data_IF_280880810683
#
_entry.id   IF_280880810683
#
_cell.length_a   1.000
_cell.length_b   1.000
_cell.length_c   1.000
_cell.angle_alpha   90.00
_cell.angle_beta   90.00
_cell.angle_gamma   90.00
#
_symmetry.space_group_name_H-M   'P 1'
#
loop_
_entity.id
_entity.type
_entity.pdbx_description
1 polymer ?
#
# COMPACT_ATOMS: atom_id res chain seq x y z
N UNK A 1 24.54 -3.94 -31.73
CA UNK A 1 24.29 -4.48 -30.30
C UNK A 1 23.19 -5.18 -30.32
N UNK A 2 23.12 -6.88 -30.27
CA UNK A 2 21.57 -7.74 -30.14
C UNK A 2 20.96 -7.04 -29.16
N UNK A 3 19.40 -6.94 -29.66
CA UNK A 3 18.44 -6.96 -28.86
C UNK A 3 18.11 -7.73 -27.83
N UNK A 4 18.54 -9.04 -28.12
CA UNK A 4 18.29 -10.15 -27.26
C UNK A 4 19.51 -10.57 -26.06
N UNK A 5 20.31 -9.82 -26.02
CA UNK A 5 21.37 -9.99 -24.62
C UNK A 5 21.20 -9.94 -23.41
N UNK A 6 20.67 -11.11 -22.71
CA UNK A 6 19.95 -11.45 -21.40
C UNK A 6 21.08 -11.49 -20.41
N UNK A 7 20.98 -11.14 -19.29
CA UNK A 7 22.01 -11.14 -18.43
C UNK A 7 22.63 -12.68 -17.84
N UNK A 8 23.69 -12.93 -17.66
CA UNK A 8 23.75 -14.03 -17.02
C UNK A 8 23.60 -14.26 -15.17
N UNK A 9 23.84 -15.23 -14.43
CA UNK A 9 23.56 -15.09 -13.04
C UNK A 9 24.09 -14.17 -12.36
N UNK A 10 25.84 -14.72 -12.33
CA UNK A 10 26.77 -13.31 -12.03
C UNK A 10 26.18 -12.36 -12.62
N UNK A 11 25.90 -11.88 -13.61
CA UNK A 11 25.84 -10.59 -13.49
C UNK A 11 24.59 -10.01 -13.38
N UNK A 12 23.68 -10.64 -13.18
CA UNK A 12 22.53 -10.37 -12.57
C UNK A 12 22.76 -9.87 -10.79
N UNK A 13 22.81 -10.57 -10.42
CA UNK A 13 23.32 -10.70 -8.79
C UNK A 13 24.40 -9.10 -8.41
N UNK A 14 25.52 -9.21 -9.40
CA UNK A 14 26.59 -7.95 -9.15
C UNK A 14 25.32 -6.95 -9.67
N UNK A 15 25.21 -6.85 -10.41
CA UNK A 15 23.69 -5.01 -10.75
C UNK A 15 23.02 -4.98 -9.80
N UNK A 16 22.77 -6.34 -9.24
CA UNK A 16 21.28 -5.98 -8.04
C UNK A 16 22.74 -5.20 -6.57
N UNK A 17 23.27 -6.05 -6.72
CA UNK A 17 24.37 -5.72 -5.41
C UNK A 17 24.71 -4.27 -5.50
N UNK A 18 25.10 -3.71 -6.68
CA UNK A 18 25.31 -2.35 -6.78
C UNK A 18 24.15 -1.36 -6.81
N UNK A 19 22.75 -1.58 -6.96
CA UNK A 19 21.84 -0.84 -7.21
C UNK A 19 21.62 -0.70 -5.50
N UNK A 20 21.33 -2.09 -4.73
CA UNK A 20 20.85 -2.30 -3.47
C UNK A 20 22.12 -1.17 -2.56
N UNK A 21 23.38 -1.32 -2.94
CA UNK A 21 24.67 -0.87 -1.93
C UNK A 21 24.50 1.01 -2.29
N UNK A 22 23.73 1.32 -3.75
CA UNK A 22 23.59 2.73 -4.02
C UNK A 22 22.27 3.35 -3.09
N UNK A 23 21.39 2.72 -2.80
CA UNK A 23 20.23 3.05 -2.48
C UNK A 23 20.39 2.71 -0.89
N UNK A 24 20.81 1.60 -0.21
CA UNK A 24 21.23 1.52 1.28
C UNK A 24 22.17 3.05 1.64
N UNK A 25 23.28 3.32 0.82
CA UNK A 25 24.05 4.30 0.84
C UNK A 25 23.74 5.91 1.04
N UNK A 26 22.49 5.94 0.32
CA UNK A 26 21.81 7.18 -0.16
C UNK A 26 20.72 7.75 1.03
N UNK A 27 20.05 6.13 1.67
CA UNK A 27 19.57 6.09 2.81
C UNK A 27 19.72 5.68 4.25
N UNK A 28 21.51 6.12 4.23
CA UNK A 28 22.31 6.12 5.68
C UNK A 28 22.66 7.16 5.64
N UNK A 29 22.66 8.00 4.59
CA UNK A 29 23.72 9.64 4.11
C UNK A 29 22.53 10.52 4.71
N UNK A 30 20.88 10.14 4.98
CA UNK A 30 20.21 10.77 4.66
C UNK A 30 20.08 12.30 4.19
N UNK A 31 20.68 11.64 2.54
CA UNK A 31 20.20 13.01 1.64
C UNK A 31 19.48 12.51 0.64
N UNK A 32 18.18 13.47 0.39
CA UNK A 32 17.38 12.80 0.10
C UNK A 32 16.39 11.72 -0.28
N UNK A 33 16.76 10.77 0.75
CA UNK A 33 16.20 9.51 1.16
C UNK A 33 16.50 8.64 -0.04
N UNK A 34 15.50 7.53 -0.30
CA UNK A 34 15.51 6.80 -1.18
C UNK A 34 15.77 7.02 -2.74
N UNK A 35 15.25 8.33 -2.96
CA UNK A 35 14.63 8.73 -4.84
C UNK A 35 16.36 9.17 -5.34
N UNK A 36 17.26 9.57 -4.65
CA UNK A 36 18.46 9.77 -4.94
C UNK A 36 19.45 8.34 -5.64
N UNK A 37 18.82 7.21 -4.38
CA UNK A 37 19.75 6.38 -5.00
C UNK A 37 18.95 5.00 -5.91
N UNK A 38 17.24 5.47 -5.92
CA UNK A 38 16.93 4.99 -7.00
C UNK A 38 17.00 5.48 -8.61
N UNK A 39 17.50 6.75 -8.67
CA UNK A 39 17.56 7.84 -9.71
C UNK A 39 19.33 7.09 -10.27
N UNK A 40 20.03 6.98 -9.24
CA UNK A 40 21.16 6.51 -9.41
C UNK A 40 21.50 5.19 -9.82
N UNK A 41 20.60 4.68 -9.65
CA UNK A 41 19.73 2.83 -9.97
C UNK A 41 20.22 3.38 -11.25
N UNK A 42 19.11 4.17 -12.41
CA UNK A 42 19.13 4.23 -13.68
C UNK A 42 20.66 4.30 -14.61
N UNK A 43 21.49 5.15 -13.62
CA UNK A 43 22.80 5.37 -14.41
C UNK A 43 23.33 4.02 -13.72
N UNK A 44 23.73 3.29 -12.97
CA UNK A 44 24.28 2.05 -13.23
C UNK A 44 23.61 1.00 -14.07
N UNK A 45 21.92 1.02 -14.51
CA UNK A 45 22.04 0.11 -15.42
C UNK A 45 22.23 0.24 -16.36
N UNK A 46 22.66 1.83 -16.80
CA UNK A 46 22.87 2.49 -17.93
C UNK A 46 24.52 2.11 -18.41
N UNK A 47 25.34 2.58 -17.84
CA UNK A 47 26.93 2.05 -17.38
C UNK A 47 27.14 0.53 -17.44
N UNK A 48 26.04 0.00 -16.95
CA UNK A 48 26.16 -1.89 -17.28
C UNK A 48 25.67 -2.43 -18.39
N UNK A 49 24.60 -1.64 -19.14
CA UNK A 49 24.52 -1.62 -20.22
C UNK A 49 25.68 -1.58 -21.55
N UNK A 50 26.41 -0.52 -21.09
CA UNK A 50 27.21 0.25 -21.91
C UNK A 50 28.56 -0.83 -21.91
N UNK A 51 28.77 -1.08 -20.91
CA UNK A 51 30.18 -2.36 -20.48
C UNK A 51 29.86 -3.46 -21.15
N UNK A 52 28.62 -4.08 -21.35
CA UNK A 52 28.28 -5.20 -21.84
C UNK A 52 27.88 -5.27 -23.46
N UNK A 53 27.62 -4.05 -23.46
CA UNK A 53 27.24 -4.09 -25.35
C UNK A 53 25.80 -4.27 -25.36
N UNK A 54 24.69 -4.27 -24.14
CA UNK A 54 24.01 -4.45 -24.84
C UNK A 54 23.10 -2.57 -24.95
N UNK A 55 21.55 -3.45 -25.78
CA UNK A 55 21.39 -2.14 -26.32
C UNK A 55 20.46 -0.98 -24.78
N UNK A 56 20.92 -0.17 -24.96
CA UNK A 56 20.16 0.37 -23.72
C UNK A 56 18.28 1.24 -23.56
N UNK A 57 18.45 1.47 -25.31
CA UNK A 57 17.01 1.97 -25.78
C UNK A 57 16.11 0.44 -25.04
N UNK A 58 16.15 -0.48 -25.51
CA UNK A 58 15.75 -1.82 -25.51
C UNK A 58 15.04 -2.01 -23.68
N UNK A 59 16.56 -1.80 -23.18
CA UNK A 59 16.27 -1.93 -21.74
C UNK A 59 15.26 -0.76 -21.21
N UNK A 60 15.58 0.38 -21.76
CA UNK A 60 14.97 1.74 -21.10
C UNK A 60 13.34 2.12 -21.25
N UNK A 61 12.84 1.46 -22.51
CA UNK A 61 11.07 1.33 -22.89
C UNK A 61 10.88 0.24 -21.57
N UNK A 62 11.64 -0.93 -21.15
CA UNK A 62 11.17 -1.56 -20.13
C UNK A 62 10.52 -0.38 -18.77
N UNK A 63 11.09 0.03 -18.81
CA UNK A 63 11.18 1.58 -17.57
C UNK A 63 9.58 2.22 -17.76
N UNK A 64 9.80 2.60 -19.28
CA UNK A 64 8.46 3.50 -19.88
C UNK A 64 7.10 2.26 -19.56
N UNK A 65 7.30 1.33 -20.11
CA UNK A 65 5.95 0.09 -20.12
C UNK A 65 5.38 0.28 -18.73
N UNK A 66 6.32 -0.22 -17.75
CA UNK A 66 6.11 -0.08 -16.52
C UNK A 66 5.64 0.69 -15.59
N UNK A 67 6.01 2.11 -15.96
CA UNK A 67 5.55 2.95 -15.26
C UNK A 67 4.39 3.14 -16.00
N UNK A 68 4.19 3.10 -17.32
CA UNK A 68 2.56 2.90 -17.44
C UNK A 68 1.16 2.20 -17.02
N UNK A 69 2.04 1.10 -16.69
CA UNK A 69 1.03 0.13 -15.48
C UNK A 69 0.43 1.12 -14.07
N UNK A 70 1.86 1.85 -13.61
CA UNK A 70 1.60 2.83 -12.48
C UNK A 70 0.75 4.30 -12.42
N UNK A 71 0.83 4.71 -13.62
CA UNK A 71 -0.27 5.98 -13.94
C UNK A 71 -1.20 6.01 -12.97
N UNK A 72 -2.04 5.19 -12.99
CA UNK A 72 -3.22 5.29 -12.06
C UNK A 72 -2.90 5.96 -10.81
N UNK A 73 -1.98 5.21 -10.20
CA UNK A 73 -1.76 5.44 -8.88
C UNK A 73 -0.92 6.49 -8.31
N UNK A 74 0.01 7.68 -9.61
CA UNK A 74 0.59 8.88 -9.41
C UNK A 74 -0.70 9.26 -9.22
N UNK A 75 -1.70 9.67 -10.46
CA UNK A 75 -2.89 10.66 -10.35
C UNK A 75 -3.22 10.51 -8.88
N UNK A 76 -3.44 8.70 -8.16
CA UNK A 76 -4.29 8.86 -7.06
C UNK A 76 -3.40 9.61 -6.13
N UNK A 77 -2.32 9.36 -6.07
CA UNK A 77 -1.50 10.18 -4.74
C UNK A 77 -1.59 12.04 -5.12
N UNK A 78 -1.82 12.56 -6.19
CA UNK A 78 -1.89 13.60 -6.55
C UNK A 78 -3.42 14.25 -6.24
N UNK A 79 -4.54 13.38 -6.13
CA UNK A 79 -5.54 13.53 -5.80
C UNK A 79 -5.74 13.62 -4.34
N UNK A 80 -5.31 12.57 -3.62
CA UNK A 80 -4.91 12.71 -1.70
C UNK A 80 -4.28 13.91 -1.66
N UNK A 81 -3.26 14.39 -2.37
CA UNK A 81 -2.88 15.68 -1.99
C UNK A 81 -3.62 16.96 -1.74
N UNK A 82 -4.44 17.33 -3.02
CA UNK A 82 -5.19 17.79 -2.51
C UNK A 82 -6.80 17.61 -1.80
N UNK A 83 -6.89 16.42 -1.72
CA UNK A 83 -7.87 16.55 -0.97
C UNK A 83 -7.66 16.54 0.30
N UNK A 84 -6.68 15.51 1.10
CA UNK A 84 -6.30 16.17 2.27
C UNK A 84 -5.89 17.72 2.90
N UNK A 85 -5.75 18.73 1.76
CA UNK A 85 -5.42 19.89 1.64
C UNK A 85 -6.60 20.71 2.01
N UNK A 86 -7.66 20.72 1.14
CA UNK A 86 -9.13 21.10 1.30
C UNK A 86 -9.82 20.54 1.84
N UNK A 87 -9.73 19.11 2.81
CA UNK A 87 -10.42 18.84 3.62
C UNK A 87 -9.80 19.15 5.09
N UNK A 88 -8.48 19.97 5.08
CA UNK A 88 -7.74 20.52 5.98
C UNK A 88 -8.76 22.24 6.44
N UNK A 89 -9.00 22.77 4.99
CA UNK A 89 -9.10 24.01 5.34
C UNK A 89 -10.68 23.99 5.47
N UNK A 90 -11.43 23.12 5.02
CA UNK A 90 -12.91 22.96 5.06
C UNK A 90 -13.82 22.68 6.48
N UNK A 91 -12.19 22.62 7.53
CA UNK A 91 -13.01 21.89 8.60
C UNK A 91 -13.53 20.31 8.78
N UNK A 92 -13.41 19.34 8.36
CA UNK A 92 -13.68 18.53 8.03
C UNK A 92 -12.87 16.85 8.73
N UNK A 93 -11.12 17.57 8.79
CA UNK A 93 -10.78 16.70 9.27
C UNK A 93 -10.80 17.12 11.03
N UNK A 94 -10.62 18.57 11.19
CA UNK A 94 -11.39 18.98 12.38
C UNK A 94 -12.38 18.17 13.36
N UNK A 95 -13.42 18.25 12.55
CA UNK A 95 -14.59 17.90 12.79
C UNK A 95 -14.56 16.38 12.96
N UNK A 96 -13.56 15.58 12.58
CA UNK A 96 -13.33 14.01 12.52
C UNK A 96 -12.98 13.95 13.83
N UNK A 97 -11.46 14.63 14.20
CA UNK A 97 -11.18 14.47 15.30
C UNK A 97 -11.84 14.96 16.23
N UNK A 98 -12.69 15.71 16.18
CA UNK A 98 -13.32 16.33 17.60
C UNK A 98 -14.25 15.40 17.83
N UNK A 99 -15.03 14.74 16.58
CA UNK A 99 -16.58 13.72 16.81
C UNK A 99 -15.40 12.13 17.41
N UNK A 100 -14.00 11.87 16.62
CA UNK A 100 -13.17 10.84 17.02
C UNK A 100 -12.77 10.55 18.73
N UNK A 101 -12.37 12.24 19.10
CA UNK A 101 -11.99 12.52 20.56
C UNK A 101 -13.56 12.30 21.70
N UNK A 102 -14.59 12.72 21.17
CA UNK A 102 -15.37 12.40 21.92
C UNK A 102 -16.81 11.01 21.76
N UNK A 103 -16.29 10.07 20.84
CA UNK A 103 -16.77 8.87 20.53
C UNK A 103 -15.78 8.12 20.82
N UNK A 104 -14.99 7.73 20.59
CA UNK A 104 -13.90 6.77 20.55
C UNK A 104 -13.07 6.67 21.94
N UNK A 105 -13.07 5.63 22.31
CA UNK A 105 -12.23 5.22 23.11
C UNK A 105 -10.90 5.17 23.09
N UNK A 106 -9.76 5.74 23.21
CA UNK A 106 -8.33 5.08 22.67
C UNK A 106 -7.84 3.99 22.79
N UNK A 107 -8.44 2.60 23.68
CA UNK A 107 -8.28 1.30 23.54
C UNK A 107 -8.78 0.92 22.34
N UNK A 108 -10.02 1.14 21.91
CA UNK A 108 -10.59 0.78 21.07
C UNK A 108 -10.40 1.27 19.76
N UNK A 109 -9.39 2.08 19.76
CA UNK A 109 -9.29 2.89 18.12
C UNK A 109 -8.20 1.72 17.87
N UNK A 110 -7.30 1.29 17.47
CA UNK A 110 -6.69 0.60 17.06
C UNK A 110 -8.15 -0.74 16.33
N UNK A 111 -8.22 -1.31 16.78
CA UNK A 111 -9.01 -2.59 16.18
C UNK A 111 -10.26 -1.59 15.83
N UNK A 112 -10.57 -1.05 16.13
CA UNK A 112 -12.01 -0.46 15.13
C UNK A 112 -11.68 0.12 13.87
N UNK A 113 -9.69 1.04 14.04
CA UNK A 113 -9.66 1.06 12.73
C UNK A 113 -9.43 0.05 11.85
N UNK A 114 -8.93 -1.33 12.32
CA UNK A 114 -8.67 -2.28 11.34
C UNK A 114 -9.97 -2.69 11.07
N UNK A 115 -10.96 -2.99 11.89
CA UNK A 115 -12.43 -3.13 11.13
C UNK A 115 -12.76 -2.12 10.02
N UNK A 116 -12.94 -0.92 10.44
CA UNK A 116 -13.52 -0.26 9.13
C UNK A 116 -12.70 0.00 8.17
N UNK A 117 -11.15 0.07 8.06
CA UNK A 117 -10.67 0.07 6.81
C UNK A 117 -11.15 -1.56 6.40
N UNK A 118 -11.27 -2.24 7.00
CA UNK A 118 -11.48 -3.72 6.49
C UNK A 118 -12.43 -3.75 5.83
N UNK A 119 -13.81 -3.43 6.37
CA UNK A 119 -15.30 -3.64 5.90
C UNK A 119 -15.36 -2.77 4.47
N UNK A 120 -14.42 -0.78 4.65
CA UNK A 120 -14.78 -0.14 3.16
C UNK A 120 -13.44 -0.67 2.27
N UNK A 121 -12.60 -1.38 2.81
CA UNK A 121 -11.70 -1.95 1.50
C UNK A 121 -12.81 -3.04 1.12
N UNK A 122 -13.21 -3.69 1.65
CA UNK A 122 -13.81 -5.58 0.88
C UNK A 122 -14.93 -4.91 0.47
N UNK A 123 -16.01 -3.27 0.88
CA UNK A 123 -17.49 -3.17 -0.04
C UNK A 123 -17.04 -2.45 -1.49
N UNK A 124 -15.85 -1.89 -1.10
CA UNK A 124 -15.59 -0.61 -2.19
C UNK A 124 -14.15 -2.02 -3.53
N UNK A 125 -13.60 -2.38 -3.09
CA UNK A 125 -12.55 -3.45 -3.56
C UNK A 125 -11.02 -2.57 -4.05
N UNK A 126 -11.30 -1.61 -3.03
CA UNK A 126 -9.99 -1.04 -3.23
C UNK A 126 -9.19 -0.62 -1.68
N UNK A 127 -8.01 -1.55 -1.66
CA UNK A 127 -7.19 -0.33 -0.39
C UNK A 127 -6.48 0.62 -0.71
N UNK A 128 -6.23 1.76 -1.94
CA UNK A 128 -5.91 2.67 -2.13
C UNK A 128 -6.96 3.58 -1.55
N UNK A 129 -8.49 3.37 -1.91
CA UNK A 129 -9.52 4.29 -1.97
C UNK A 129 -10.14 4.46 -0.32
N UNK A 130 -9.58 3.10 0.14
CA UNK A 130 -9.95 2.36 2.00
C UNK A 130 -8.92 3.77 2.68
N UNK A 131 -8.07 3.06 2.30
CA UNK A 131 -6.59 4.43 2.58
C UNK A 131 -6.70 5.83 2.96
N UNK A 132 -6.89 6.17 1.35
CA UNK A 132 -7.15 7.30 1.25
C UNK A 132 -8.33 8.24 1.46
N UNK A 133 -9.53 7.71 2.49
CA UNK A 133 -10.48 7.99 2.73
C UNK A 133 -10.00 7.65 4.32
N UNK A 134 -11.17 6.17 4.56
CA UNK A 134 -11.06 6.12 6.47
C UNK A 134 -9.72 6.02 7.06
N UNK A 135 -8.51 5.54 6.28
CA UNK A 135 -7.13 5.39 6.65
C UNK A 135 -6.68 7.08 7.13
N UNK A 136 -6.97 7.87 6.06
CA UNK A 136 -6.62 9.63 6.85
C UNK A 136 -7.29 9.82 7.68
N UNK A 137 -8.87 9.63 8.33
CA UNK A 137 -9.74 9.82 9.02
C UNK A 137 -8.97 9.63 10.59
N UNK A 138 -8.83 7.90 10.34
CA UNK A 138 -8.39 6.96 11.28
C UNK A 138 -6.98 7.72 12.15
N UNK A 139 -5.98 7.99 10.96
CA UNK A 139 -5.05 8.72 11.30
C UNK A 139 -5.09 9.84 12.18
N UNK A 140 -5.90 10.76 11.55
CA UNK A 140 -6.17 12.37 12.06
C UNK A 140 -6.64 11.93 13.61
N UNK A 141 -7.63 11.01 14.00
CA UNK A 141 -8.06 11.18 15.48
C UNK A 141 -7.14 10.25 16.28
N UNK A 142 -6.05 9.18 15.59
CA UNK A 142 -5.07 8.36 16.31
C UNK A 142 -4.22 9.37 16.80
N UNK A 143 -3.64 10.39 15.78
CA UNK A 143 -2.61 11.29 16.23
C UNK A 143 -2.82 12.50 17.71
N UNK A 144 -4.54 13.04 17.19
CA UNK A 144 -4.64 13.93 18.14
C UNK A 144 -4.91 12.98 19.29
N UNK A 145 -5.07 11.67 19.55
CA UNK A 145 -5.08 10.97 21.26
C UNK A 145 -4.01 10.59 21.73
N UNK A 146 -2.88 11.06 20.57
CA UNK A 146 -1.17 10.76 21.05
C UNK A 146 -1.07 9.32 21.31
N UNK A 147 -1.47 8.62 20.22
CA UNK A 147 -1.51 6.85 19.73
C UNK A 147 -0.29 7.01 19.31
N UNK A 148 0.50 5.72 19.34
CA UNK A 148 1.67 6.06 18.17
C UNK A 148 1.18 5.66 16.57
N UNK A 149 1.85 7.13 15.80
CA UNK A 149 1.44 6.66 14.66
C UNK A 149 1.22 5.41 13.56
N UNK A 150 2.69 4.78 13.94
CA UNK A 150 2.98 3.53 13.25
C UNK A 150 1.92 2.50 13.65
N UNK A 151 1.44 2.23 14.86
CA UNK A 151 -0.04 1.65 15.33
C UNK A 151 -1.04 1.81 14.82
N UNK A 152 -1.62 3.19 14.52
CA UNK A 152 -2.61 3.12 13.69
C UNK A 152 -2.30 2.73 12.29
N UNK A 153 -1.37 3.39 11.36
CA UNK A 153 -1.00 3.35 9.98
C UNK A 153 -0.82 1.67 9.78
N UNK A 154 -0.64 0.87 10.86
CA UNK A 154 -0.17 -0.64 10.49
C UNK A 154 -1.69 -0.99 10.95
N UNK A 155 -2.62 -0.87 11.64
CA UNK A 155 -4.15 -1.13 11.84
C UNK A 155 -4.84 -0.71 10.55
N UNK A 156 -4.57 0.74 9.73
CA UNK A 156 -5.34 0.94 8.54
C UNK A 156 -4.50 0.41 7.34
N UNK A 157 -3.31 -0.08 7.22
CA UNK A 157 -2.65 -0.82 6.23
C UNK A 157 -3.13 -2.70 6.26
N UNK A 158 -3.19 -3.12 7.38
CA UNK A 158 -3.66 -4.72 7.63
C UNK A 158 -5.06 -4.73 7.64
N UNK A 159 -6.05 -3.64 7.91
CA UNK A 159 -7.31 -3.65 7.62
C UNK A 159 -7.81 -4.09 6.11
N UNK A 160 -7.22 -2.16 4.97
CA UNK A 160 -7.16 -2.32 4.01
C UNK A 160 -6.92 -3.34 3.05
N UNK A 161 -5.73 -3.99 3.28
CA UNK A 161 -5.30 -5.17 2.81
C UNK A 161 -6.25 -6.13 3.04
N UNK A 162 -6.73 -6.71 4.42
CA UNK A 162 -7.76 -7.61 4.13
C UNK A 162 -8.75 -7.10 3.76
N UNK A 163 -9.82 -6.67 3.78
CA UNK A 163 -10.57 -6.35 2.46
C UNK A 163 -10.53 -6.41 1.34
N UNK A 164 -9.22 -5.19 0.58
CA UNK A 164 -9.36 -5.97 -0.85
C UNK A 164 -8.57 -7.42 -1.15
N UNK A 165 -7.75 -7.66 -0.55
CA UNK A 165 -7.92 -9.38 -1.03
C UNK A 165 -9.08 -10.06 -0.61
N UNK A 166 -10.19 -10.21 -0.05
CA UNK A 166 -11.39 -10.38 -0.17
C UNK A 166 -12.28 -10.10 -0.88
N UNK A 167 -12.66 -8.83 -1.15
CA UNK A 167 -13.20 -8.40 -2.36
C UNK A 167 -12.91 -8.79 -3.81
N UNK A 168 -14.44 -9.37 -3.92
CA UNK A 168 -14.77 -9.72 -5.67
C UNK A 168 -14.72 -8.93 -6.50
N UNK A 169 -14.47 -7.69 -5.95
CA UNK A 169 -14.62 -6.57 -7.05
C UNK A 169 -13.13 -5.45 -6.87
N UNK A 170 -12.32 -6.73 -6.51
CA UNK A 170 -10.68 -6.03 -6.37
C UNK A 170 -10.00 -6.37 -7.73
N UNK A 171 -9.21 -5.80 -8.31
CA UNK A 171 -7.73 -5.82 -9.76
C UNK A 171 -7.52 -6.87 -9.48
N UNK A 172 -6.90 -7.18 -7.52
CA UNK A 172 -5.18 -7.72 -7.73
C UNK A 172 -6.64 -9.44 -7.50
N UNK A 173 -7.26 -9.78 -6.73
CA UNK A 173 -8.49 -10.76 -6.86
C UNK A 173 -9.12 -11.27 -7.98
N UNK A 174 -9.12 -10.19 -8.62
CA UNK A 174 -9.68 -10.78 -10.14
C UNK A 174 -8.56 -11.40 -10.85
N UNK A 175 -7.48 -11.20 -11.12
CA UNK A 175 -5.77 -11.24 -11.63
C UNK A 175 -5.57 -12.09 -11.55
N UNK A 176 -5.10 -12.93 -10.07
CA UNK A 176 -4.82 -13.59 -9.48
C UNK A 176 -5.22 -15.13 -10.10
N UNK A 177 -6.52 -15.35 -9.91
CA UNK A 177 -7.71 -16.87 -10.35
C UNK A 177 -7.25 -16.74 -11.87
N UNK A 178 -7.35 -15.33 -12.35
CA UNK A 178 -7.35 -15.07 -14.10
C UNK A 178 -6.07 -16.17 -14.44
N UNK A 179 -4.79 -15.41 -13.77
CA UNK A 179 -3.18 -15.97 -13.80
C UNK A 179 -3.32 -17.63 -13.49
N UNK A 180 -3.71 -17.99 -12.50
CA UNK A 180 -3.45 -19.49 -12.24
C UNK A 180 -4.31 -20.23 -13.23
N UNK A 181 -5.88 -19.63 -13.51
CA UNK A 181 -6.49 -20.74 -14.26
C UNK A 181 -7.86 -21.14 -13.52
N UNK A 182 -7.72 -20.38 -12.50
CA UNK A 182 -8.61 -20.80 -11.13
C UNK A 182 -10.15 -20.01 -11.55
N UNK A 183 -11.21 -20.19 -10.66
CA UNK A 183 -12.69 -19.66 -10.66
C UNK A 183 -12.70 -18.58 -9.29
N UNK A 184 -13.33 -17.52 -9.38
CA UNK A 184 -13.31 -16.88 -8.79
C UNK A 184 -13.91 -16.79 -7.40
N UNK A 185 -15.03 -17.59 -7.27
CA UNK A 185 -15.57 -18.10 -6.18
C UNK A 185 -14.46 -18.60 -5.33
N UNK A 186 -13.62 -19.91 -6.16
CA UNK A 186 -13.05 -21.37 -5.58
C UNK A 186 -11.81 -20.64 -4.80
N UNK A 187 -11.73 -19.24 -5.69
CA UNK A 187 -9.86 -17.87 -5.44
C UNK A 187 -10.51 -17.69 -3.94
N UNK A 188 -11.67 -16.59 -3.76
CA UNK A 188 -12.08 -15.88 -2.65
C UNK A 188 -12.35 -17.10 -1.61
N UNK A 189 -12.94 -18.24 -1.68
CA UNK A 189 -13.12 -19.79 -0.42
C UNK A 189 -11.69 -19.85 -0.30
N UNK A 190 -10.83 -20.33 -1.05
CA UNK A 190 -9.08 -20.99 -0.32
C UNK A 190 -8.29 -19.47 0.26
N UNK A 191 -8.48 -17.97 -0.25
CA UNK A 191 -8.24 -17.25 0.54
C UNK A 191 -8.31 -17.36 2.00
N UNK A 192 -10.00 -17.18 2.58
CA UNK A 192 -10.62 -17.61 3.35
C UNK A 192 -9.60 -18.30 4.71
N UNK A 193 -8.72 -19.44 4.33
CA UNK A 193 -8.07 -20.10 4.89
C UNK A 193 -6.88 -19.36 5.81
N UNK A 194 -6.12 -18.10 4.96
CA UNK A 194 -4.61 -17.68 5.24
C UNK A 194 -5.40 -16.64 5.71
N UNK A 195 -6.10 -15.83 5.13
CA UNK A 195 -6.55 -14.38 5.73
C UNK A 195 -7.61 -14.40 7.35
N UNK A 196 -8.13 -15.13 7.17
CA UNK A 196 -9.10 -15.27 8.05
C UNK A 196 -8.67 -15.30 9.30
N UNK A 197 -7.82 -16.70 10.44
CA UNK A 197 -7.18 -16.71 10.57
C UNK A 197 -6.02 -15.62 11.09
N UNK A 198 -5.34 -15.09 10.58
CA UNK A 198 -4.37 -13.73 10.46
C UNK A 198 -4.56 -12.51 10.78
N UNK A 199 -6.36 -11.99 10.14
CA UNK A 199 -7.09 -11.17 10.62
C UNK A 199 -7.50 -11.06 12.36
N UNK A 200 -7.79 -12.14 12.66
CA UNK A 200 -8.29 -12.60 13.95
C UNK A 200 -7.13 -12.53 14.83
N UNK A 201 -5.66 -13.00 14.64
CA UNK A 201 -5.00 -12.59 15.13
C UNK A 201 -4.64 -11.03 15.30
N UNK A 202 -4.55 -10.41 14.07
CA UNK A 202 -4.23 -8.95 14.15
C UNK A 202 -4.73 -8.15 14.73
N UNK A 203 -6.23 -8.59 14.79
CA UNK A 203 -7.50 -7.87 15.82
C UNK A 203 -7.16 -7.83 16.96
N UNK A 204 -6.66 -9.47 17.63
CA UNK A 204 -6.21 -9.47 19.33
C UNK A 204 -4.61 -8.43 19.13
N UNK A 205 -3.85 -8.78 18.41
CA UNK A 205 -2.44 -7.89 19.12
C UNK A 205 -3.05 -6.48 18.90
N UNK A 206 -3.75 -6.01 17.53
CA UNK A 206 -3.92 -4.34 18.10
C UNK A 206 -5.19 -4.26 19.53
N UNK A 207 -6.02 -4.64 19.93
CA UNK A 207 -6.56 -4.63 21.05
C UNK A 207 -5.39 -4.64 22.07
N UNK A 208 -4.60 -5.87 22.23
CA UNK A 208 -3.86 -5.93 23.30
C UNK A 208 -2.89 -4.56 23.23
N UNK A 209 -2.47 -4.29 22.09
CA UNK A 209 -1.54 -3.01 21.86
C UNK A 209 -2.46 -1.53 22.42
N UNK A 210 -3.91 -1.46 21.83
CA UNK A 210 -4.93 -0.73 22.47
C UNK A 210 -4.72 -0.37 23.82
N UNK A 211 -4.57 -1.58 24.58
CA UNK A 211 -4.78 -1.62 25.94
C UNK A 211 -3.33 -1.18 26.86
N UNK A 212 -2.33 -1.54 26.01
CA UNK A 212 -1.02 -1.39 26.23
C UNK A 212 -0.61 0.10 26.53
N UNK A 213 -1.27 0.94 25.37
CA UNK A 213 -1.10 2.51 24.97
C UNK A 213 -1.75 3.26 26.04
N UNK A 214 -3.27 2.68 26.68
CA UNK A 214 -3.98 3.30 27.61
C UNK A 214 -3.56 3.11 29.25
N UNK A 215 -2.89 2.10 29.23
CA UNK A 215 -2.42 1.66 31.10
C UNK A 215 -1.24 2.67 31.13
N UNK A 216 -0.86 3.16 30.37
CA UNK A 216 -0.03 4.38 30.57
C UNK A 216 -0.58 6.05 31.06
N UNK A 217 -0.62 6.75 32.18
CA UNK A 217 -1.42 8.24 32.10
C UNK A 217 -1.38 8.99 31.06
N UNK A 218 -3.07 8.48 30.55
CA UNK A 218 -3.50 9.06 29.65
C UNK A 218 -4.38 10.51 29.92
N UNK A 219 -3.61 11.45 30.05
CA UNK A 219 -3.70 13.02 30.49
C UNK A 219 -4.94 13.39 29.11
N UNK A 220 -6.21 13.25 30.39
CA UNK A 220 -7.34 13.93 29.46
C UNK A 220 -6.98 14.69 29.33
N UNK A 221 -6.46 15.84 30.10
CA UNK A 221 -6.17 17.57 29.73
C UNK A 221 -6.00 18.10 28.59
N UNK A 222 -5.19 17.28 27.95
CA UNK A 222 -4.85 17.79 26.86
C UNK A 222 -5.79 17.96 25.33
N UNK A 223 -7.03 17.06 25.60
CA UNK A 223 -7.56 16.89 24.76
C UNK A 223 -8.69 17.64 24.72
N UNK A 224 -9.22 18.39 25.79
CA UNK A 224 -10.17 19.36 26.11
C UNK A 224 -9.17 20.92 25.15
N UNK A 225 -8.30 21.12 25.68
CA UNK A 225 -7.76 22.27 24.92
C UNK A 225 -7.42 21.95 23.45
N UNK A 226 -7.65 20.70 23.13
CA UNK A 226 -7.23 20.83 21.42
C UNK A 226 -8.58 20.42 21.28
N UNK A 227 -9.31 20.13 21.65
CA UNK A 227 -10.79 20.25 20.97
C UNK A 227 -11.27 22.22 20.83
N UNK A 228 -10.93 22.85 21.70
CA UNK A 228 -11.20 24.25 22.04
C UNK A 228 -10.18 24.95 21.31
N UNK A 229 -8.76 24.68 20.51
CA UNK A 229 -8.04 24.96 19.92
C UNK A 229 -8.73 25.05 17.90
N UNK A 230 -9.48 23.64 17.78
CA UNK A 230 -10.00 23.11 17.05
C UNK A 230 -11.38 23.75 16.39
N UNK A 231 -12.00 24.19 17.57
CA UNK A 231 -13.29 25.08 17.59
C UNK A 231 -13.34 26.52 17.79
N UNK A 232 -12.06 27.19 18.03
CA UNK A 232 -11.50 28.19 17.65
C UNK A 232 -11.09 28.62 16.26
N UNK A 233 -10.55 27.76 15.24
CA UNK A 233 -9.86 28.05 14.13
C UNK A 233 -10.93 27.59 13.18
N UNK A 234 -11.74 26.64 13.38
CA UNK A 234 -12.78 26.45 12.67
C UNK A 234 -14.67 26.34 12.76
N UNK A 235 -15.38 26.37 12.09
CA UNK A 235 -16.70 26.53 12.43
C UNK A 235 -16.85 24.90 12.08
N UNK A 236 -17.24 24.08 13.09
CA UNK A 236 -17.55 22.63 13.09
C UNK A 236 -18.94 22.37 13.10
N UNK A 237 -19.06 21.47 12.33
CA UNK A 237 -20.71 20.74 12.08
C UNK A 237 -20.64 19.88 10.98
N UNK A 238 -22.12 19.38 11.14
CA UNK A 238 -22.39 18.17 10.31
C UNK A 238 -21.96 18.84 8.67
N UNK A 239 -22.13 19.79 8.38
CA UNK A 239 -21.65 20.65 7.04
C UNK A 239 -20.27 20.30 6.68
N UNK A 240 -19.59 20.17 7.48
CA UNK A 240 -17.50 19.84 7.37
C UNK A 240 -16.92 18.30 7.35
N UNK A 241 -18.26 17.51 7.32
CA UNK A 241 -18.53 16.32 6.82
C UNK A 241 -18.75 15.69 5.53
N UNK A 242 -19.42 16.50 4.77
CA UNK A 242 -19.99 16.29 3.79
C UNK A 242 -18.78 15.55 2.70
N UNK A 243 -17.74 16.10 2.52
CA UNK A 243 -16.74 15.66 1.96
C UNK A 243 -16.49 14.41 1.99
N UNK A 244 -16.26 14.21 3.64
CA UNK A 244 -16.20 12.92 3.90
C UNK A 244 -17.18 11.82 3.39
N UNK A 245 -18.32 12.30 3.90
CA UNK A 245 -19.64 11.31 3.15
C UNK A 245 -19.68 11.00 1.84
N UNK A 246 -19.30 12.17 1.10
CA UNK A 246 -19.18 12.09 -0.53
C UNK A 246 -17.71 11.31 -1.14
N UNK A 247 -17.26 11.11 -0.50
CA UNK A 247 -15.93 10.14 -1.01
C UNK A 247 -16.72 8.85 -0.61
N UNK A 248 -17.05 8.85 0.46
CA UNK A 248 -17.52 7.30 1.16
C UNK A 248 -19.18 6.85 -0.18
N UNK A 249 -19.86 7.70 -0.26
CA UNK A 249 -20.95 7.19 -1.13
C UNK A 249 -20.31 6.86 -2.51
N UNK A 250 -19.72 7.59 -3.28
CA UNK A 250 -18.94 7.92 -4.33
C UNK A 250 -18.15 6.38 -4.75
N UNK A 251 -17.24 5.84 -3.57
CA UNK A 251 -16.67 4.47 -3.77
C UNK A 251 -17.39 3.24 -3.49
N UNK A 252 -19.05 3.49 -2.83
CA UNK A 252 -19.72 2.60 -3.06
C UNK A 252 -20.44 2.58 -3.98
N UNK A 253 -20.46 3.33 -4.64
CA UNK A 253 -21.35 3.85 -5.69
C UNK A 253 -20.58 3.21 -7.20
N UNK A 254 -19.12 2.65 -6.67
CA UNK A 254 -17.60 2.27 -7.25
C UNK A 254 -17.54 3.18 -8.59
N UNK A 255 -17.52 4.35 -8.39
CA UNK A 255 -17.03 5.72 -8.85
C UNK A 255 -15.57 5.33 -9.03
N UNK A 256 -14.69 5.74 -10.12
CA UNK A 256 -13.13 5.42 -9.71
C UNK A 256 -12.40 6.62 -9.05
N UNK A 257 -11.54 5.44 -8.16
CA UNK A 257 -11.38 6.10 -6.84
C UNK A 257 -10.73 7.75 -7.02
N UNK A 258 -9.79 7.90 -8.21
CA UNK A 258 -9.44 9.77 -8.64
C UNK A 258 -10.29 10.15 -8.63
N UNK A 259 -11.65 10.24 -9.30
CA UNK A 259 -12.65 10.99 -9.30
C UNK A 259 -13.21 11.05 -8.27
N UNK A 260 -13.53 10.02 -7.47
CA UNK A 260 -13.66 10.28 -5.91
C UNK A 260 -13.18 11.04 -5.15
N UNK A 261 -11.76 11.05 -5.34
CA UNK A 261 -11.35 11.97 -4.27
C UNK A 261 -11.51 13.34 -4.67
N UNK A 262 -11.26 13.60 -6.04
CA UNK A 262 -10.93 14.90 -6.65
C UNK A 262 -12.79 15.64 -6.56
N UNK A 263 -13.85 14.74 -6.79
CA UNK A 263 -15.19 15.34 -6.34
C UNK A 263 -15.12 16.00 -4.77
N UNK A 264 -14.88 14.69 -4.05
CA UNK A 264 -14.85 15.06 -2.49
C UNK A 264 -13.99 16.51 -2.21
N UNK A 265 -12.80 16.79 -2.95
CA UNK A 265 -11.91 18.22 -2.81
C UNK A 265 -12.85 19.27 -3.26
N UNK A 266 -13.47 18.98 -4.45
CA UNK A 266 -14.36 19.76 -4.68
C UNK A 266 -15.32 20.15 -3.40
N UNK A 267 -16.21 19.57 -2.98
CA UNK A 267 -17.08 19.42 -2.07
C UNK A 267 -16.26 20.29 -0.83
N UNK A 268 -15.02 20.02 -0.52
CA UNK A 268 -14.31 20.60 0.77
C UNK A 268 -13.98 21.79 0.33
N UNK A 269 -13.65 22.33 -0.99
CA UNK A 269 -13.55 23.57 -1.54
C UNK A 269 -15.23 24.73 -1.47
N UNK A 270 -16.12 23.91 -2.07
CA UNK A 270 -17.54 24.46 -1.83
C UNK A 270 -17.89 24.87 -0.55
N UNK A 271 -17.34 23.44 0.63
CA UNK A 271 -18.11 23.88 2.23
C UNK A 271 -16.57 25.31 3.06
N UNK A 272 -15.95 25.20 2.51
CA UNK A 272 -14.80 26.04 2.67
C UNK A 272 -15.24 27.41 2.19
N UNK A 273 -15.66 27.74 1.25
CA UNK A 273 -16.00 28.79 0.52
C UNK A 273 -17.50 29.35 1.55
N UNK A 274 -18.30 28.70 1.51
CA UNK A 274 -19.51 29.20 1.77
C UNK A 274 -19.88 29.10 3.58
N UNK A 275 -18.88 27.61 4.09
CA UNK A 275 -19.48 27.86 5.45
C UNK A 275 -18.16 28.31 6.55
N UNK A 276 -16.87 28.13 5.70
CA UNK A 276 -15.35 28.78 6.65
C UNK A 276 -15.44 30.30 6.03
N UNK A 277 -15.60 30.63 4.78
CA UNK A 277 -15.58 32.07 4.32
C UNK A 277 -14.17 31.86 3.94
N UNK A 278 -13.93 31.46 2.84
CA UNK A 278 -12.15 31.02 2.38
C UNK A 278 -12.64 31.47 0.85
N UNK A 279 -11.64 31.99 0.94
CA UNK A 279 -11.18 33.13 -0.69
C UNK A 279 -11.32 31.98 -1.94
N UNK A 280 -11.53 32.03 -2.76
CA UNK A 280 -10.96 31.18 -4.17
C UNK A 280 -10.22 31.20 -4.17
N UNK A 281 -8.95 32.22 -3.96
CA UNK A 281 -7.49 32.04 -4.20
C UNK A 281 -6.84 31.03 -3.08
N UNK A 282 -7.28 31.28 -1.81
CA UNK A 282 -6.97 30.56 -0.51
C UNK A 282 -7.26 28.53 -0.94
N UNK A 283 -8.57 28.69 -1.56
CA UNK A 283 -8.81 26.83 -1.58
C UNK A 283 -7.96 26.42 -2.73
N UNK A 284 -7.38 27.15 -3.84
CA UNK A 284 -6.65 26.97 -4.69
C UNK A 284 -5.38 26.85 -4.43
N UNK A 285 -4.89 27.75 -3.61
CA UNK A 285 -3.35 27.39 -2.99
C UNK A 285 -3.33 26.53 -1.96
N UNK A 286 -4.14 26.07 -1.18
CA UNK A 286 -4.11 24.65 -0.42
C UNK A 286 -4.50 23.75 -1.35
N UNK A 287 -5.02 23.86 -2.40
CA UNK A 287 -4.93 22.41 -3.06
C UNK A 287 -3.86 21.97 -3.40
N UNK A 288 -2.79 23.25 -3.77
CA UNK A 288 -1.43 23.06 -4.63
C UNK A 288 -0.44 22.85 -3.37
N UNK A 289 -0.57 23.78 -2.19
CA UNK A 289 0.64 24.15 -1.75
C UNK A 289 0.43 23.25 0.03
N UNK A 290 -0.88 23.31 0.05
CA UNK A 290 -1.24 22.59 1.59
C UNK A 290 -1.80 23.49 2.76
N UNK A 291 -2.52 23.26 3.10
CA UNK A 291 -3.06 23.80 4.28
C UNK A 291 -1.65 24.19 5.75
N UNK A 292 -2.11 25.47 6.33
CA UNK A 292 -0.85 25.75 6.91
C UNK A 292 -1.74 26.68 8.28
N UNK A 293 -1.79 26.04 9.73
CA UNK A 293 -2.77 26.23 10.48
C UNK A 293 -1.79 27.38 11.36
N UNK A 294 -2.35 28.21 11.89
CA UNK A 294 -2.05 29.63 13.09
C UNK A 294 -1.83 28.60 14.17
N UNK A 295 -2.69 27.79 15.30
CA UNK A 295 -2.02 26.82 16.25
C UNK A 295 -0.72 26.48 16.47
N UNK A 296 -0.55 26.94 17.20
CA UNK A 296 1.05 26.82 17.98
C UNK A 296 1.17 25.56 18.69
N UNK A 297 0.17 24.73 18.75
CA UNK A 297 0.39 23.59 19.84
C UNK A 297 0.64 22.67 18.87
N UNK A 298 2.58 21.87 19.24
CA UNK A 298 2.89 20.99 18.43
C UNK A 298 2.40 19.75 17.58
N UNK A 299 1.40 19.13 18.48
CA UNK A 299 0.73 17.97 18.12
C UNK A 299 -0.28 18.65 16.84
N UNK A 300 -1.30 19.28 17.33
CA UNK A 300 -2.62 19.74 16.37
C UNK A 300 -1.13 20.75 14.90
N UNK A 301 -0.41 21.67 15.21
CA UNK A 301 0.49 21.92 14.02
C UNK A 301 0.97 20.78 13.49
N UNK A 302 1.37 19.82 13.58
CA UNK A 302 1.88 18.69 12.59
C UNK A 302 0.67 17.75 12.19
N UNK A 303 -0.71 17.63 12.81
CA UNK A 303 -1.81 17.35 12.23
C UNK A 303 -2.17 18.41 10.62
N UNK A 304 -2.07 19.40 11.31
CA UNK A 304 -3.00 20.39 10.65
C UNK A 304 -2.21 20.82 9.07
N UNK A 305 -0.51 20.85 9.21
CA UNK A 305 0.15 21.54 7.96
C UNK A 305 0.83 20.45 7.19
N UNK A 306 -0.22 20.19 6.66
CA UNK A 306 -0.14 18.60 5.70
C UNK A 306 -0.94 19.18 4.32
N UNK A 307 -1.00 18.14 3.66
CA UNK A 307 -1.65 17.78 1.95
C UNK A 307 -0.71 18.92 1.11
N UNK A 308 -2.14 19.17 -0.24
CA UNK A 308 -1.52 19.49 -1.30
C UNK A 308 -0.55 18.84 -2.12
N UNK A 309 -1.20 19.30 -3.06
CA UNK A 309 -0.57 18.39 -4.35
C UNK A 309 0.88 18.29 -4.12
N UNK A 310 1.54 19.40 -4.26
CA UNK A 310 3.39 19.54 -4.24
C UNK A 310 3.80 18.36 -2.86
N UNK A 311 3.32 18.23 -1.89
CA UNK A 311 3.76 17.41 -0.65
C UNK A 311 3.70 16.01 -1.21
N UNK A 312 2.92 15.43 -2.84
CA UNK A 312 3.07 14.11 -3.06
C UNK A 312 3.83 14.25 -4.26
N UNK A 313 4.55 15.19 -5.17
CA UNK A 313 5.67 14.92 -5.91
C UNK A 313 6.84 13.72 -5.72
N UNK A 314 7.05 13.98 -4.64
CA UNK A 314 8.20 13.46 -4.18
C UNK A 314 8.09 11.95 -4.41
N UNK A 315 6.67 11.39 -4.02
CA UNK A 315 6.76 10.32 -4.04
C UNK A 315 6.07 9.35 -4.89
N UNK A 316 5.52 10.55 -6.00
CA UNK A 316 5.55 10.29 -7.25
C UNK A 316 6.90 9.99 -8.19
N UNK A 317 7.61 10.75 -7.67
CA UNK A 317 9.33 10.71 -8.37
C UNK A 317 9.53 9.02 -7.84
N UNK A 318 9.79 8.70 -6.70
CA UNK A 318 10.15 7.56 -6.03
C UNK A 318 9.54 6.36 -6.84
N UNK A 319 8.32 6.39 -7.07
CA UNK A 319 7.32 5.63 -7.89
C UNK A 319 7.95 4.98 -9.37
N UNK A 320 7.66 6.11 -10.05
CA UNK A 320 8.60 6.47 -11.21
C UNK A 320 10.08 6.13 -11.35
N UNK A 321 10.80 6.57 -10.36
CA UNK A 321 12.38 5.27 -10.74
C UNK A 321 12.45 4.31 -10.21
N UNK A 322 11.42 3.94 -8.86
CA UNK A 322 11.50 2.64 -8.87
C UNK A 322 11.21 1.30 -9.64
N UNK A 323 9.65 1.60 -9.79
CA UNK A 323 8.90 0.76 -11.15
C UNK A 323 9.65 0.57 -12.22
N UNK A 324 10.51 1.75 -12.86
CA UNK A 324 11.20 2.21 -14.08
C UNK A 324 12.03 1.48 -13.86
N UNK A 325 13.13 1.26 -12.90
CA UNK A 325 13.98 0.25 -12.52
C UNK A 325 13.73 -1.24 -12.40
N UNK A 326 13.01 -1.44 -12.21
CA UNK A 326 11.82 -2.73 -12.29
C UNK A 326 11.89 -3.20 -13.64
N UNK A 327 11.16 -2.51 -13.97
CA UNK A 327 10.89 -2.71 -16.06
C UNK A 327 12.44 -2.66 -16.40
N UNK A 328 13.44 -2.24 -16.14
CA UNK A 328 14.81 -2.27 -17.02
C UNK A 328 15.47 -3.92 -16.59
N UNK A 329 15.02 -3.86 -15.18
CA UNK A 329 15.66 -4.96 -14.92
C UNK A 329 15.07 -6.44 -15.56
N UNK A 330 14.22 -5.95 -15.58
CA UNK A 330 13.18 -7.28 -16.20
C UNK A 330 13.05 -7.66 -17.34
N UNK A 331 13.38 -6.44 -17.93
CA UNK A 331 13.78 -6.57 -19.54
C UNK A 331 15.36 -6.85 -19.60
N UNK A 332 16.06 -6.97 -18.59
CA UNK A 332 17.77 -7.48 -18.59
C UNK A 332 17.73 -9.38 -18.37
N UNK A 333 16.35 -9.83 -17.84
CA UNK A 333 16.33 -11.21 -17.51
C UNK A 333 16.73 -11.42 -15.99
N UNK A 334 17.23 -10.28 -15.23
CA UNK A 334 17.46 -10.69 -14.20
C UNK A 334 16.40 -11.03 -13.42
N UNK A 335 15.12 -10.81 -13.24
CA UNK A 335 13.93 -12.33 -12.62
C UNK A 335 14.33 -13.18 -13.39
N UNK A 336 14.33 -13.46 -14.10
CA UNK A 336 14.28 -14.77 -14.79
C UNK A 336 15.63 -15.80 -14.21
N UNK A 337 16.90 -15.13 -14.22
CA UNK A 337 17.83 -15.94 -13.62
C UNK A 337 17.58 -15.74 -12.43
N UNK A 338 17.35 -15.28 -11.76
CA UNK A 338 17.28 -15.27 -9.84
C UNK A 338 15.99 -16.87 -9.84
N UNK A 339 15.06 -16.79 -10.20
CA UNK A 339 13.73 -17.39 -10.08
C UNK A 339 13.75 -18.57 -10.35
N UNK A 340 14.99 -19.15 -11.72
CA UNK A 340 15.38 -20.25 -12.21
C UNK A 340 16.25 -21.19 -10.84
N UNK A 341 16.79 -20.30 -10.59
CA UNK A 341 17.77 -20.78 -9.47
C UNK A 341 16.45 -21.39 -7.90
N UNK A 342 15.55 -20.85 -8.08
CA UNK A 342 14.73 -21.07 -6.53
C UNK A 342 13.80 -22.44 -6.92
N UNK A 343 13.82 -22.94 -8.70
CA UNK A 343 12.78 -24.02 -8.80
C UNK A 343 13.59 -25.01 -8.81
N UNK A 344 14.66 -25.62 -8.60
CA UNK A 344 15.73 -26.35 -8.80
C UNK A 344 15.08 -26.95 -7.60
N UNK A 345 15.08 -27.11 -6.40
CA UNK A 345 14.67 -27.39 -5.13
C UNK A 345 13.76 -27.72 -4.35
N UNK A 346 12.73 -27.87 -5.42
CA UNK A 346 11.25 -28.43 -4.71
C UNK A 346 10.76 -29.96 -4.86
N UNK A 347 10.43 -30.35 -3.83
CA UNK A 347 10.59 -31.39 -3.50
C UNK A 347 8.90 -32.13 -2.95
N UNK A 348 8.47 -31.38 -2.65
CA UNK A 348 7.05 -31.61 -1.54
C UNK A 348 5.80 -30.29 -2.17
N UNK A 349 4.46 -30.36 -1.79
CA UNK A 349 3.77 -29.39 -1.93
C UNK A 349 3.84 -27.65 -0.96
N UNK A 350 4.37 -28.29 0.31
CA UNK A 350 4.76 -27.24 1.10
C UNK A 350 6.21 -26.77 0.68
N UNK A 351 6.79 -27.16 -0.21
CA UNK A 351 8.40 -26.90 -0.79
C UNK A 351 8.04 -26.06 -1.85
N UNK A 352 6.90 -25.85 -2.67
CA UNK A 352 6.43 -25.51 -4.31
C UNK A 352 5.77 -24.33 -3.50
N UNK A 353 4.40 -24.36 -2.24
CA UNK A 353 4.14 -23.48 -1.72
C UNK A 353 5.52 -22.39 -1.73
N UNK A 354 6.08 -22.78 -0.63
CA UNK A 354 7.62 -21.70 0.28
C UNK A 354 7.83 -21.03 -1.40
N UNK A 355 8.42 -21.79 -2.39
CA UNK A 355 9.02 -21.14 -3.37
C UNK A 355 8.42 -20.09 -4.38
N UNK A 356 6.73 -20.82 -4.07
CA UNK A 356 5.95 -19.63 -5.04
C UNK A 356 6.14 -18.44 -4.37
N UNK A 357 5.71 -18.35 -2.61
CA UNK A 357 5.82 -17.14 -1.97
C UNK A 357 6.83 -16.60 -2.19
N UNK A 358 8.05 -17.25 -2.38
CA UNK A 358 9.59 -16.75 -2.11
C UNK A 358 9.71 -16.03 -3.40
N UNK A 359 8.91 -16.02 -4.77
CA UNK A 359 9.31 -16.14 -6.16
C UNK A 359 8.17 -14.84 -6.06
N UNK A 360 7.17 -14.83 -5.47
CA UNK A 360 6.50 -13.65 -5.35
C UNK A 360 7.04 -12.21 -5.40
N UNK A 361 7.63 -13.00 -3.79
CA UNK A 361 8.63 -11.44 -2.91
C UNK A 361 9.12 -11.07 -3.77
N UNK A 362 10.16 -12.02 -4.31
CA UNK A 362 11.80 -11.32 -5.38
C UNK A 362 10.64 -10.71 -6.42
N UNK A 363 10.22 -11.06 -7.19
CA UNK A 363 9.37 -10.10 -7.81
C UNK A 363 8.80 -9.01 -8.06
N UNK A 364 7.87 -8.92 -6.68
CA UNK A 364 7.69 -7.62 -6.03
C UNK A 364 8.64 -6.76 -5.67
N UNK A 365 9.93 -7.31 -5.05
CA UNK A 365 10.64 -6.30 -4.73
C UNK A 365 11.18 -5.85 -5.92
N UNK A 366 11.73 -6.76 -6.66
CA UNK A 366 12.16 -6.14 -8.01
C UNK A 366 11.68 -5.35 -8.78
N UNK A 367 10.09 -6.23 -9.48
CA UNK A 367 9.39 -5.04 -10.42
C UNK A 367 8.71 -3.60 -9.60
N UNK A 368 8.67 -3.92 -8.19
CA UNK A 368 7.60 -2.50 -7.57
C UNK A 368 6.25 -2.62 -7.96
N UNK A 369 5.44 -3.66 -8.52
CA UNK A 369 4.33 -3.94 -9.06
C UNK A 369 3.63 -5.34 -8.83
N UNK A 370 2.57 -4.89 -8.05
CA UNK A 370 1.76 -6.28 -7.58
C UNK A 370 1.60 -6.83 -8.81
N UNK A 371 0.72 -6.19 -10.19
CA UNK A 371 0.11 -7.24 -11.42
C UNK A 371 1.15 -7.62 -11.79
N UNK A 372 2.43 -7.18 -11.42
CA UNK A 372 3.57 -8.02 -12.39
C UNK A 372 4.12 -9.51 -11.59
N UNK A 373 4.32 -9.57 -10.00
CA UNK A 373 4.59 -10.26 -8.90
C UNK A 373 3.37 -10.98 -9.49
N UNK A 374 2.10 -11.05 -9.88
CA UNK A 374 0.88 -12.50 -9.84
C UNK A 374 1.16 -12.83 -10.86
N UNK A 375 1.37 -12.09 -12.48
CA UNK A 375 1.62 -12.44 -13.59
C UNK A 375 3.23 -13.66 -13.76
N UNK A 376 4.16 -12.90 -13.55
CA UNK A 376 5.62 -13.55 -13.46
C UNK A 376 5.41 -14.86 -12.77
N UNK A 377 5.12 -14.83 -11.22
CA UNK A 377 5.21 -15.55 -10.30
C UNK A 377 4.15 -16.91 -10.82
N UNK A 378 2.70 -16.46 -11.29
CA UNK A 378 1.86 -17.49 -11.52
C UNK A 378 2.09 -18.15 -12.67
N UNK A 379 2.81 -17.49 -14.07
CA UNK A 379 3.08 -18.09 -15.23
C UNK A 379 4.26 -19.21 -15.23
N UNK A 380 5.38 -18.58 -14.12
CA UNK A 380 6.41 -19.57 -13.89
C UNK A 380 5.65 -20.94 -12.87
N UNK A 381 5.29 -20.60 -12.32
CA UNK A 381 4.85 -21.74 -10.76
C UNK A 381 3.30 -22.62 -11.12
N UNK A 382 2.65 -22.29 -11.96
CA UNK A 382 1.65 -22.64 -12.80
C UNK A 382 1.75 -24.42 -13.34
N UNK A 383 2.75 -24.38 -13.55
CA UNK A 383 3.12 -25.41 -14.61
C UNK A 383 3.43 -26.85 -13.29
N UNK A 384 4.17 -26.04 -12.29
CA UNK A 384 4.52 -27.01 -11.56
C UNK A 384 3.65 -27.39 -10.09
N UNK A 385 2.26 -26.74 -10.19
CA UNK A 385 1.11 -27.05 -9.56
C UNK A 385 0.50 -28.11 -9.78
N UNK A 386 0.22 -28.22 -11.49
CA UNK A 386 -0.60 -28.82 -12.43
C UNK A 386 0.47 -30.42 -12.26
N UNK A 387 1.84 -30.32 -12.52
CA UNK A 387 2.41 -31.69 -12.74
C UNK A 387 2.33 -32.26 -10.98
N UNK A 388 1.92 -31.95 -10.35
CA UNK A 388 1.57 -32.43 -8.89
C UNK A 388 0.09 -32.29 -8.29
N UNK A 389 -0.82 -31.83 -9.33
CA UNK A 389 -2.13 -32.16 -9.45
C UNK A 389 -2.60 -30.84 -8.34
N UNK A 390 -1.95 -30.07 -7.65
CA UNK A 390 -2.32 -29.41 -6.73
C UNK A 390 -3.62 -27.88 -7.41
N UNK A 391 -4.76 -27.86 -7.19
CA UNK A 391 -5.86 -26.93 -7.18
C UNK A 391 -5.38 -25.62 -7.49
N UNK A 392 -5.97 -25.00 -8.70
CA UNK A 392 -4.98 -23.94 -9.33
C UNK A 392 -5.87 -22.51 -8.24
N UNK A 393 -6.69 -23.07 -7.50
CA UNK A 393 -6.88 -21.34 -6.23
C UNK A 393 -6.09 -21.61 -5.25
N UNK A 394 -5.35 -23.05 -4.76
CA UNK A 394 -4.46 -23.27 -3.66
C UNK A 394 -3.28 -21.94 -4.67
N UNK A 395 -2.57 -21.94 -6.47
CA UNK A 395 -1.67 -21.12 -7.19
C UNK A 395 -2.28 -19.96 -6.38
N UNK A 396 -3.72 -19.47 -6.81
CA UNK A 396 -3.88 -18.10 -6.91
C UNK A 396 -4.40 -17.62 -5.52
N UNK A 397 -4.79 -18.18 -4.90
CA UNK A 397 -4.29 -17.66 -2.73
C UNK A 397 -2.90 -17.61 -2.46
N UNK A 398 -1.61 -18.13 -3.24
CA UNK A 398 -0.33 -17.99 -2.97
C UNK A 398 0.15 -16.83 -3.51
N UNK A 399 -0.58 -16.48 -5.03
CA UNK A 399 -0.31 -15.07 -5.56
C UNK A 399 -0.38 -14.23 -4.67
N UNK A 400 -2.05 -14.33 -4.42
CA UNK A 400 -2.07 -13.22 -3.22
C UNK A 400 -1.55 -12.86 -2.07
N UNK A 401 -0.88 -14.20 -1.62
CA UNK A 401 -0.46 -14.32 0.09
C UNK A 401 1.44 -13.38 0.03
N UNK A 402 1.81 -13.70 -1.44
CA UNK A 402 2.58 -12.93 -1.91
C UNK A 402 2.69 -11.45 -2.77
N UNK A 403 2.38 -11.57 -3.64
CA UNK A 403 2.54 -9.87 -4.18
C UNK A 403 1.34 -9.13 -4.33
N UNK A 404 0.30 -9.80 -3.48
CA UNK A 404 -0.26 -8.65 -2.81
C UNK A 404 0.31 -7.64 -1.39
N UNK A 405 0.08 -8.80 -0.46
CA UNK A 405 0.90 -8.57 0.62
C UNK A 405 1.90 -7.85 1.21
N UNK A 406 3.01 -8.17 -0.17
CA UNK A 406 4.66 -7.70 0.13
C UNK A 406 4.41 -6.39 -0.29
N UNK A 407 3.44 -6.09 -1.28
CA UNK A 407 3.71 -4.40 -1.50
C UNK A 407 4.07 -3.57 -0.67
N UNK A 408 3.00 -3.29 0.73
CA UNK A 408 3.51 -2.45 2.06
C UNK A 408 4.71 -3.09 2.74
N UNK A 409 5.23 -3.89 2.29
CA UNK A 409 6.52 -4.36 2.84
C UNK A 409 8.05 -3.90 2.54
N UNK A 410 7.95 -3.53 1.34
CA UNK A 410 9.01 -3.60 0.60
C UNK A 410 9.03 -1.64 0.23
N UNK A 411 9.77 -0.96 1.29
CA UNK A 411 10.01 0.60 1.14
C UNK A 411 10.47 1.18 -0.31
N UNK A 412 10.69 0.73 -1.28
CA UNK A 412 10.91 1.27 -2.73
C UNK A 412 9.71 1.21 -3.26
N UNK A 413 8.73 -0.02 -3.07
CA UNK A 413 7.54 -0.72 -3.71
C UNK A 413 6.21 0.20 -3.71
N UNK A 414 5.71 0.89 -5.26
CA UNK A 414 4.62 1.81 -4.85
C UNK A 414 3.72 1.67 -4.29
N UNK A 415 2.83 0.72 -3.75
CA UNK A 415 2.39 0.57 -2.84
C UNK A 415 2.72 1.03 -1.13
N UNK A 416 4.06 0.70 -0.86
CA UNK A 416 4.70 1.44 0.10
C UNK A 416 4.65 3.01 0.27
N UNK A 417 5.00 3.45 -0.81
CA UNK A 417 5.11 5.02 -1.05
C UNK A 417 4.07 5.50 -1.23
N UNK A 418 2.85 4.71 -1.35
CA UNK A 418 1.62 5.31 -1.60
C UNK A 418 1.29 5.48 0.00
N UNK A 419 0.78 4.12 0.82
CA UNK A 419 0.83 4.19 2.12
C UNK A 419 1.74 5.45 3.18
N UNK A 420 2.74 5.62 2.98
CA UNK A 420 3.57 6.17 3.52
C UNK A 420 3.10 8.03 3.44
N UNK A 421 3.14 8.18 2.37
CA UNK A 421 2.29 9.91 1.42
C UNK A 421 1.05 10.15 1.90
N UNK A 422 0.31 8.99 2.18
CA UNK A 422 -1.21 9.11 2.28
C UNK A 422 -1.35 9.34 3.96
N UNK A 423 -0.66 8.25 4.69
CA UNK A 423 -0.76 8.97 5.58
C UNK A 423 0.11 9.54 6.44
N UNK A 424 1.02 9.95 5.88
CA UNK A 424 2.43 10.63 6.41
C UNK A 424 3.08 9.81 7.37
N UNK A 425 3.33 8.59 7.42
CA UNK A 425 4.01 7.60 8.14
C UNK A 425 5.03 7.01 7.61
N UNK A 426 6.44 7.25 7.99
CA UNK A 426 7.51 6.60 6.94
C UNK A 426 7.32 5.12 7.26
N UNK A 427 8.08 4.22 6.34
CA UNK A 427 7.39 3.14 6.56
C UNK A 427 8.25 2.13 7.89
N UNK A 428 9.24 2.25 8.04
CA UNK A 428 10.38 2.20 9.39
C UNK A 428 9.47 2.28 10.40
N UNK A 429 8.02 3.31 10.34
CA UNK A 429 7.42 3.65 11.92
C UNK A 429 6.63 2.58 11.72
N UNK A 430 5.55 2.28 10.74
CA UNK A 430 4.62 1.20 11.03
C UNK A 430 4.93 -0.16 9.96
N UNK A 431 6.11 -0.13 9.99
CA UNK A 431 6.75 -1.96 9.63
C UNK A 431 6.36 -2.82 10.64
N UNK A 432 6.66 -2.61 11.80
CA UNK A 432 6.57 -3.88 12.93
C UNK A 432 5.09 -3.60 12.95
N UNK A 433 3.81 -2.96 12.81
CA UNK A 433 2.78 -3.13 13.24
C UNK A 433 1.84 -3.78 11.57
N UNK A 434 2.90 -4.52 11.07
CA UNK A 434 1.60 -5.04 9.39
C UNK A 434 1.99 -6.60 9.78
N UNK A 435 1.19 -6.78 10.93
CA UNK A 435 0.52 -8.25 11.37
C UNK A 435 -0.11 -9.06 10.55
N UNK A 436 -0.91 -8.92 9.65
CA UNK A 436 -1.46 -9.66 8.91
C UNK A 436 -0.65 -10.03 7.57
N UNK A 437 -0.02 -9.22 7.36
CA UNK A 437 0.93 -9.07 5.96
C UNK A 437 1.99 -9.88 6.60
N UNK A 438 2.67 -10.79 7.73
CA UNK A 438 3.59 -11.43 8.41
C UNK A 438 2.89 -12.64 8.11
N UNK A 439 1.78 -12.43 8.73
CA UNK A 439 1.10 -13.91 9.06
C UNK A 439 0.69 -14.52 8.58
N UNK A 440 0.24 -13.67 7.50
CA UNK A 440 -0.68 -14.50 5.94
C UNK A 440 0.45 -15.45 5.32
N UNK A 441 1.66 -15.03 4.76
CA UNK A 441 2.46 -16.02 4.23
C UNK A 441 3.01 -17.40 5.08
N UNK A 442 2.85 -16.75 6.57
CA UNK A 442 3.59 -17.91 7.65
C UNK A 442 2.53 -19.10 7.55
N UNK A 443 1.24 -18.45 7.43
CA UNK A 443 0.29 -19.44 7.11
C UNK A 443 -0.14 -20.70 5.71
N UNK A 444 0.82 -19.40 5.08
CA UNK A 444 0.18 -19.99 3.64
C UNK A 444 1.26 -21.45 3.46
N UNK A 445 2.61 -21.12 4.36
CA UNK A 445 4.06 -21.88 4.31
C UNK A 445 3.01 -23.31 5.65
N UNK A 446 2.42 -22.81 6.45
CA UNK A 446 1.81 -23.80 7.50
C UNK A 446 1.33 -24.93 6.83
N UNK A 447 0.13 -23.95 6.39
CA UNK A 447 -0.76 -25.28 5.67
C UNK A 447 -0.01 -25.89 4.60
N UNK A 448 0.90 -25.60 3.64
CA UNK A 448 1.86 -26.18 2.57
C UNK A 448 2.23 -27.29 3.13
N UNK A 449 2.72 -27.32 4.21
CA UNK A 449 3.97 -28.92 4.73
C UNK A 449 2.68 -29.19 5.47
N UNK A 450 1.83 -28.81 6.38
CA UNK A 450 0.83 -29.84 6.75
C UNK A 450 -0.38 -30.18 6.16
N UNK A 451 -0.59 -30.04 4.97
CA UNK A 451 -1.92 -30.37 4.01
C UNK A 451 -3.41 -30.17 4.97
N UNK A 452 -3.20 -29.21 5.42
CA UNK A 452 -4.45 -28.40 5.66
C UNK A 452 -4.76 -27.34 4.75
N UNK A 453 -6.15 -27.32 3.99
CA UNK A 453 -6.31 -26.62 3.05
C UNK A 453 -5.72 -26.73 1.90
N UNK A 454 -5.26 -27.84 1.67
CA UNK A 454 -4.49 -28.02 0.21
C UNK A 454 -5.32 -29.13 -0.39
N UNK A 455 -6.07 -28.89 -1.83
CA UNK A 455 -6.76 -29.63 -2.54
C UNK A 455 -5.97 -29.91 -4.00
N UNK A 456 -6.10 -31.51 -3.77
CA UNK A 456 -5.95 -31.67 -5.26
C UNK A 456 -6.82 -32.38 -6.43
N UNK A 457 -6.40 -32.14 -7.17
CA UNK A 457 -7.32 -32.62 -8.10
C UNK A 457 -7.53 -34.14 -8.36
N UNK A 458 -8.13 -34.98 -8.14
CA UNK A 458 -8.30 -35.86 -8.46
C UNK A 458 -9.28 -36.22 -9.82
N UNK A 459 -7.56 -36.75 -10.64
CA UNK A 459 -8.42 -37.20 -11.99
C UNK A 459 -9.77 -36.88 -12.68
N UNK A 460 -10.42 -35.98 -12.61
CA UNK A 460 -11.78 -35.31 -13.31
C UNK A 460 -10.82 -34.78 -14.52
N UNK A 461 -11.30 -35.25 -15.47
CA UNK A 461 -10.43 -35.31 -16.90
C UNK A 461 -11.33 -33.91 -17.53
N UNK A 462 -10.24 -33.32 -18.47
CA UNK A 462 -10.30 -32.41 -19.34
C UNK A 462 -11.48 -30.85 -19.01
#
# INVERSE_FOLDING_TARGET
MSEDKKLNMPQSLLLLLLIIGAVAVCIRLKTGGPMIGLFMSWIIIYLFCKVLRINYEHVVNGAYDAIRVVVPTLCLLMAIGVMIGTWLQSGTIATIIVGGLKLINPTWLLPLTLIFCAVLSLVTGTSYGSVGSAGVAMMAIGNAMGIHPGMVAGAVICGAMFGDKLSPLSDTTNLAPAVAGSKLNDHVRSMLWTTLPTFVISLVLFVILGISQTSGNYETGNLLTYIDALQGEFKLGFITLLPAIAIIILLLCKVNSVVSLGLSAICAGVVSFFYQGATLQSIIRVAYNGYSTSIEEGILQTILNRGGMSSMLQYVAIICFAVGMGGMLDRLGVLGNLLNAIVNHINSDGSLIAASLLVGYVTSLISCSQPMSHVLTGNMMKPLFKSRKIAPEILSRTLEDAGTLSGPMIPWHGYCVYMSGTLGVAWSVFFPYLFLLYLTPLFSIFYGFTGISIRHTDGAQN
#
